data_IF_234219494219
#
_entry.id   IF_234219494219
#
_cell.length_a   1.000
_cell.length_b   1.000
_cell.length_c   1.000
_cell.angle_alpha   90.00
_cell.angle_beta   90.00
_cell.angle_gamma   90.00
#
_symmetry.space_group_name_H-M   'P 1'
#
loop_
_entity.id
_entity.type
_entity.pdbx_description
1 polymer ?
#
# COMPACT_ATOMS: atom_id res chain seq x y z
N UNK A 1 35.74 -29.47 -15.31
CA UNK A 1 34.02 -29.10 -15.41
C UNK A 1 33.73 -28.36 -13.56
N UNK A 2 33.27 -26.98 -13.34
CA UNK A 2 32.88 -26.71 -12.02
C UNK A 2 31.76 -26.75 -11.66
N UNK A 3 31.23 -27.33 -10.52
CA UNK A 3 29.92 -27.79 -10.33
C UNK A 3 29.81 -26.28 -9.34
N UNK A 4 28.78 -25.50 -10.09
CA UNK A 4 28.26 -24.36 -9.51
C UNK A 4 27.00 -24.77 -8.42
N UNK A 5 27.39 -24.57 -7.60
CA UNK A 5 26.28 -24.87 -6.27
C UNK A 5 25.80 -23.46 -5.76
N UNK A 6 24.43 -23.49 -6.58
CA UNK A 6 23.60 -22.31 -6.72
C UNK A 6 23.23 -22.23 -5.39
N UNK A 7 24.11 -21.13 -4.60
CA UNK A 7 22.89 -20.94 -3.13
C UNK A 7 21.83 -20.01 -3.78
N UNK A 8 20.87 -21.12 -3.08
CA UNK A 8 19.13 -20.02 -2.77
C UNK A 8 19.10 -18.69 -2.52
N UNK A 9 19.07 -18.02 -3.43
CA UNK A 9 18.99 -16.57 -2.73
C UNK A 9 17.84 -16.90 -1.89
N UNK A 10 18.04 -16.15 -0.90
CA UNK A 10 17.28 -15.77 0.44
C UNK A 10 15.98 -14.88 -0.02
N UNK A 11 14.69 -15.04 -0.47
CA UNK A 11 13.17 -14.50 -0.95
C UNK A 11 13.97 -12.55 -0.45
N UNK A 12 13.82 -11.95 -1.08
CA UNK A 12 14.17 -10.26 -1.18
C UNK A 12 13.35 -10.11 -0.55
N UNK A 13 13.69 -9.59 1.10
CA UNK A 13 12.11 -9.56 2.06
C UNK A 13 11.58 -8.46 0.99
N UNK A 14 10.16 -8.10 0.79
CA UNK A 14 9.43 -7.40 0.10
C UNK A 14 9.90 -6.19 0.30
N UNK A 15 10.32 -5.24 -0.48
CA UNK A 15 10.64 -3.98 -0.54
C UNK A 15 9.56 -3.43 0.93
N UNK A 16 9.80 -2.74 1.57
CA UNK A 16 8.79 -2.03 2.88
C UNK A 16 8.21 -0.90 1.95
N UNK A 17 7.25 -0.21 2.70
CA UNK A 17 6.23 0.63 2.02
C UNK A 17 6.69 1.62 1.50
N UNK A 18 6.34 2.50 0.23
CA UNK A 18 6.71 3.47 -0.72
C UNK A 18 6.83 4.96 0.83
N UNK A 19 7.79 5.67 0.48
CA UNK A 19 8.18 7.06 1.76
C UNK A 19 6.19 7.63 1.47
N UNK A 20 5.71 7.42 0.47
CA UNK A 20 3.74 7.73 0.82
C UNK A 20 3.23 7.19 1.51
N UNK A 21 3.20 5.92 1.38
CA UNK A 21 2.47 4.73 2.08
C UNK A 21 3.05 4.50 3.86
N UNK A 22 3.94 4.98 3.31
CA UNK A 22 4.75 4.82 5.16
C UNK A 22 4.23 6.55 5.87
N UNK A 23 3.89 7.71 5.44
CA UNK A 23 3.43 8.76 5.98
C UNK A 23 1.85 8.63 6.30
N UNK A 24 0.94 7.72 5.28
CA UNK A 24 0.13 7.43 5.20
C UNK A 24 -0.99 6.78 6.52
N UNK A 25 0.01 5.33 6.26
CA UNK A 25 0.30 4.68 7.58
C UNK A 25 0.44 4.81 9.18
N UNK A 26 1.51 6.01 8.90
CA UNK A 26 2.02 6.68 10.34
C UNK A 26 1.08 7.64 10.57
N UNK A 27 0.28 8.34 10.00
CA UNK A 27 -1.06 9.37 10.24
C UNK A 27 -2.01 8.47 10.95
N UNK A 28 -2.39 7.13 10.39
CA UNK A 28 -3.87 6.39 10.74
C UNK A 28 -3.36 5.62 12.12
N UNK A 29 -1.89 5.65 12.21
CA UNK A 29 -1.72 5.08 13.68
C UNK A 29 -1.70 3.30 12.90
N UNK A 30 -1.53 2.98 11.76
CA UNK A 30 -1.05 1.44 11.55
C UNK A 30 0.10 1.01 10.90
N UNK A 31 0.60 0.11 10.80
CA UNK A 31 1.72 -0.75 11.00
C UNK A 31 1.75 -1.14 9.15
N UNK A 32 2.86 -1.50 8.16
CA UNK A 32 2.79 -1.88 7.07
C UNK A 32 2.24 -3.50 7.27
N UNK A 33 1.70 -3.71 6.35
CA UNK A 33 0.65 -5.50 6.69
C UNK A 33 2.36 -6.13 5.47
N UNK A 34 2.85 -5.59 4.46
CA UNK A 34 3.91 -6.49 3.62
C UNK A 34 3.39 -6.74 2.36
N UNK A 35 2.18 -5.86 2.07
CA UNK A 35 1.73 -5.99 0.56
C UNK A 35 1.37 -4.63 0.37
N UNK A 36 1.03 -3.84 -0.98
CA UNK A 36 0.22 -3.00 -1.15
C UNK A 36 0.31 -3.07 -3.05
N UNK A 37 -1.19 -2.18 -3.75
CA UNK A 37 -1.10 -2.12 -4.53
C UNK A 37 -1.70 -0.78 -5.28
N UNK A 38 -1.29 -0.47 -5.92
CA UNK A 38 -2.15 0.50 -6.67
C UNK A 38 -2.16 0.69 -8.47
N UNK A 39 -3.70 1.28 -8.26
CA UNK A 39 -4.28 1.55 -9.83
C UNK A 39 -5.24 2.72 -9.86
N UNK A 40 -4.90 3.17 -11.09
CA UNK A 40 -6.07 4.63 -11.53
C UNK A 40 -6.91 4.41 -10.92
N UNK A 41 -7.56 5.42 -10.54
CA UNK A 41 -8.47 5.94 -10.51
C UNK A 41 -9.73 5.35 -11.40
N UNK A 42 -11.18 5.10 -11.56
CA UNK A 42 -11.72 5.34 -13.28
C UNK A 42 -12.82 6.99 -13.29
N UNK A 43 -12.33 7.36 -14.13
CA UNK A 43 -13.41 8.56 -14.40
C UNK A 43 -13.92 8.96 -13.79
N UNK A 44 -15.27 8.28 -13.50
CA UNK A 44 -16.21 8.58 -12.23
C UNK A 44 -16.36 8.42 -11.05
N UNK A 45 -14.95 8.73 -10.71
CA UNK A 45 -15.09 8.26 -9.01
C UNK A 45 -14.07 9.49 -8.19
N UNK A 46 -14.66 10.70 -8.84
CA UNK A 46 -14.16 11.82 -7.97
C UNK A 46 -12.89 12.40 -9.12
N UNK A 47 -12.81 11.84 -10.34
CA UNK A 47 -11.49 12.49 -11.28
C UNK A 47 -10.48 12.01 -11.14
N UNK A 48 -9.26 12.35 -12.15
CA UNK A 48 -7.97 11.66 -12.20
C UNK A 48 -7.54 11.56 -10.77
N UNK A 49 -6.95 10.35 -10.74
CA UNK A 49 -6.03 9.96 -9.35
C UNK A 49 -5.83 8.53 -8.94
N UNK A 50 -5.45 7.81 -8.07
CA UNK A 50 -4.87 6.64 -7.58
C UNK A 50 -5.95 6.02 -6.92
N UNK A 51 -6.00 4.79 -6.94
CA UNK A 51 -6.67 3.77 -5.78
C UNK A 51 -5.22 3.24 -5.04
N UNK A 52 -5.45 2.85 -3.89
CA UNK A 52 -3.63 2.13 -3.44
C UNK A 52 -4.80 1.65 -2.51
N UNK A 53 -4.61 -0.01 -2.27
CA UNK A 53 -4.64 -0.64 -1.10
C UNK A 53 -3.59 -0.86 -0.44
N UNK A 54 -3.72 -0.93 0.83
CA UNK A 54 -2.54 -1.18 1.45
C UNK A 54 -2.71 -2.38 2.49
N UNK A 55 -1.84 -3.31 2.67
CA UNK A 55 -2.44 -4.26 4.15
C UNK A 55 -1.90 -3.90 5.17
N UNK A 56 -2.34 -3.97 6.20
CA UNK A 56 -1.88 -3.18 7.45
C UNK A 56 -1.35 -4.75 8.35
N UNK A 57 -0.65 -4.28 9.21
CA UNK A 57 0.11 -5.71 10.37
C UNK A 57 -1.52 -5.67 11.46
N UNK A 58 -1.59 -6.97 11.62
CA UNK A 58 -2.40 -7.71 12.48
C UNK A 58 -2.57 -8.65 12.27
N UNK A 59 -3.58 -9.89 12.91
CA UNK A 59 -3.46 -11.45 13.01
C UNK A 59 -4.18 -11.66 11.77
N UNK A 60 -3.48 -12.32 10.73
CA UNK A 60 -4.22 -12.33 9.25
C UNK A 60 -5.07 -13.47 9.41
N UNK A 61 -6.28 -13.21 8.67
CA UNK A 61 -7.18 -13.63 8.16
C UNK A 61 -6.68 -15.37 8.38
N UNK A 62 -7.61 -16.18 9.08
CA UNK A 62 -7.06 -17.16 9.23
C UNK A 62 -7.74 -18.78 8.01
N UNK A 63 -8.94 -17.77 7.14
CA UNK A 63 -9.23 -18.40 5.86
C UNK A 63 -8.59 -18.32 5.05
N UNK A 64 -7.56 -17.22 4.76
CA UNK A 64 -7.15 -17.03 3.80
C UNK A 64 -5.96 -18.17 3.34
N UNK A 65 -5.73 -18.37 1.89
CA UNK A 65 -4.80 -19.31 1.23
C UNK A 65 -3.53 -19.06 1.51
N UNK A 66 -2.26 -19.89 1.82
CA UNK A 66 -1.12 -19.00 2.84
C UNK A 66 -0.17 -18.73 1.13
N UNK A 67 -0.48 -18.86 0.41
CA UNK A 67 0.16 -18.13 -1.12
C UNK A 67 0.22 -16.47 -1.02
N UNK A 68 -1.47 -16.26 -0.49
CA UNK A 68 -1.68 -14.65 -1.00
C UNK A 68 -0.81 -13.58 0.21
N UNK A 69 -0.96 -12.94 -0.40
CA UNK A 69 0.55 -12.18 0.19
C UNK A 69 -0.38 -11.10 0.87
N UNK A 70 0.62 -10.71 1.88
CA UNK A 70 -0.05 -9.73 3.37
C UNK A 70 -1.05 -10.02 4.21
N UNK A 71 -1.35 -9.87 5.09
CA UNK A 71 -2.28 -9.72 6.41
C UNK A 71 -3.84 -10.31 5.80
N UNK A 72 -4.60 -9.84 4.41
CA UNK A 72 -5.84 -9.66 4.38
C UNK A 72 -6.61 -8.10 5.12
N UNK A 73 -6.14 -7.76 6.13
CA UNK A 73 -6.63 -6.52 6.60
C UNK A 73 -6.45 -5.20 5.88
N UNK A 74 -7.30 -4.66 5.58
CA UNK A 74 -7.03 -3.63 4.54
C UNK A 74 -7.38 -2.36 4.87
N UNK A 75 -6.47 -1.18 4.38
CA UNK A 75 -6.96 0.12 3.73
C UNK A 75 -6.99 0.44 2.51
N UNK A 76 -7.95 1.01 1.97
CA UNK A 76 -7.96 2.17 0.57
C UNK A 76 -7.57 3.59 0.68
N UNK A 77 -6.53 3.65 0.75
CA UNK A 77 -6.21 5.34 0.06
C UNK A 77 -6.57 5.78 -1.25
N UNK A 78 -7.39 6.95 -1.56
CA UNK A 78 -7.95 7.68 -2.78
C UNK A 78 -6.95 8.64 -2.69
N UNK A 79 -6.07 8.80 -3.74
CA UNK A 79 -5.42 9.90 -4.15
C UNK A 79 -5.42 10.59 -5.22
N UNK A 80 -5.68 11.75 -4.61
CA UNK A 80 -5.98 12.77 -5.76
C UNK A 80 -5.10 14.29 -6.11
N UNK A 81 -5.50 15.10 -6.75
CA UNK A 81 -4.53 16.20 -7.23
C UNK A 81 -4.34 17.23 -6.48
N UNK A 82 -5.39 17.16 -5.22
CA UNK A 82 -5.56 18.32 -3.95
C UNK A 82 -5.85 17.12 -2.58
N UNK A 83 -6.27 16.00 -2.74
CA UNK A 83 -6.08 15.55 -0.80
C UNK A 83 -5.72 14.12 -1.38
N UNK A 84 -5.78 13.47 -0.18
CA UNK A 84 -5.82 11.69 -0.09
C UNK A 84 -6.97 11.40 1.36
N UNK A 85 -7.53 10.55 0.71
CA UNK A 85 -9.20 10.30 1.73
C UNK A 85 -8.54 8.20 2.10
N UNK A 86 -8.21 7.97 3.04
CA UNK A 86 -8.28 6.41 3.34
C UNK A 86 -9.50 6.33 4.35
N UNK A 87 -9.85 5.37 3.89
CA UNK A 87 -11.22 4.10 4.36
C UNK A 87 -10.47 2.56 4.29
N UNK A 88 -11.61 2.43 5.74
CA UNK A 88 -11.63 1.21 6.24
C UNK A 88 -13.16 0.23 5.46
N UNK A 89 -13.21 -0.06 4.32
CA UNK A 89 -14.20 -1.01 3.67
C UNK A 89 -14.83 0.55 3.08
N UNK A 90 -16.03 0.70 3.41
CA UNK A 90 -16.96 1.90 2.79
C UNK A 90 -17.02 3.19 3.99
N UNK A 91 -16.39 2.78 5.08
CA UNK A 91 -16.04 3.76 5.97
C UNK A 91 -14.83 4.76 6.04
N UNK A 92 -14.97 6.30 5.85
CA UNK A 92 -13.88 7.22 5.66
C UNK A 92 -13.17 7.51 6.89
N UNK A 93 -11.94 7.15 6.93
CA UNK A 93 -11.31 7.11 8.58
C UNK A 93 -10.23 8.48 8.53
N UNK A 94 -9.80 9.19 7.40
CA UNK A 94 -8.96 10.01 7.34
C UNK A 94 -9.02 10.80 6.27
N UNK A 95 -8.72 11.71 5.88
CA UNK A 95 -8.50 13.18 4.84
C UNK A 95 -6.99 13.87 4.94
N UNK A 96 -6.35 13.51 4.19
CA UNK A 96 -5.22 14.65 4.35
C UNK A 96 -5.13 15.73 3.03
N UNK A 97 -5.46 16.84 2.90
CA UNK A 97 -4.99 17.72 2.10
C UNK A 97 -3.87 18.25 1.66
N UNK A 98 -2.65 17.96 2.42
CA UNK A 98 -1.74 18.07 2.19
C UNK A 98 -0.51 16.53 1.71
N UNK A 99 -1.19 15.37 1.17
CA UNK A 99 -0.93 14.93 1.06
C UNK A 99 -1.74 14.21 -0.49
N UNK A 100 -1.17 13.94 -1.52
CA UNK A 100 -1.57 14.19 -3.24
C UNK A 100 -0.80 13.27 -4.18
N UNK A 101 -1.12 13.26 -5.41
CA UNK A 101 -0.94 12.29 -6.07
C UNK A 101 0.79 12.67 -6.36
N UNK A 102 0.96 14.35 -6.25
CA UNK A 102 2.56 14.76 -6.42
C UNK A 102 3.31 13.63 -5.40
N UNK A 103 3.00 13.66 -4.14
CA UNK A 103 3.71 12.62 -3.11
C UNK A 103 3.49 11.17 -3.66
N UNK A 104 3.04 10.55 -4.32
CA UNK A 104 3.11 8.95 -5.12
C UNK A 104 3.93 9.65 -6.00
N UNK A 105 4.08 10.28 -6.97
CA UNK A 105 4.44 10.04 -8.35
C UNK A 105 6.08 11.24 -8.19
N UNK A 106 6.15 12.29 -7.37
CA UNK A 106 7.07 12.86 -7.21
C UNK A 106 8.54 12.72 -6.49
N UNK A 107 9.61 12.10 -7.00
CA UNK A 107 11.04 12.33 -6.69
C UNK A 107 11.05 13.31 -5.55
N UNK A 108 10.85 13.20 -4.21
CA UNK A 108 11.60 13.86 -3.31
C UNK A 108 13.02 14.38 -3.51
N UNK A 109 13.02 15.35 -4.06
CA UNK A 109 14.82 16.02 -4.06
C UNK A 109 15.47 16.16 -2.61
#
# INVERSE_FOLDING_TARGET
>A
MGLFRRRAAEPDRPPGPTPFIAEVLRRIGEQYGGFDTAAPLAPDQGGPGMAIVIHIAGVPDPAREPFMHGTGIVRTARVFADRTEVSDGDRLIARFDDLTTADVFGERE
#
